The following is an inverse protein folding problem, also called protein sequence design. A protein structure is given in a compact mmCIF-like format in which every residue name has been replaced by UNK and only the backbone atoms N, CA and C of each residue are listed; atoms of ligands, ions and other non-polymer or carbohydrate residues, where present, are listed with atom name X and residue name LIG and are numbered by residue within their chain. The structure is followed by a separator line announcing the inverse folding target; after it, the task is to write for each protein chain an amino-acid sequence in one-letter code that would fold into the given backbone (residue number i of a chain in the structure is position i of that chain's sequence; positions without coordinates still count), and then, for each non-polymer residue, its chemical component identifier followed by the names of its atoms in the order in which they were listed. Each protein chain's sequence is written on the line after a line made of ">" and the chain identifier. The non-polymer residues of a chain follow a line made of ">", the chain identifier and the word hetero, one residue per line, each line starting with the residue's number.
data_IF_876404005815
#
_entry.id   IF_876404005815
#
_cell.length_a   1.000
_cell.length_b   1.000
_cell.length_c   1.000
_cell.angle_alpha   90.00
_cell.angle_beta   90.00
_cell.angle_gamma   90.00
#
_symmetry.space_group_name_H-M   'P 1'
#
loop_
_entity.id
_entity.type
_entity.pdbx_description
1 polymer ?
#
# COMPACT_ATOMS: atom_id res chain seq x y z
N UNK A 1 12.63 14.28 -1.52
CA UNK A 1 11.04 13.89 -1.20
C UNK A 1 11.05 13.40 -2.63
N UNK A 2 11.09 12.12 -3.13
CA UNK A 2 10.74 11.73 -4.27
C UNK A 2 9.18 11.35 -4.17
N UNK A 3 8.26 11.54 -5.04
CA UNK A 3 6.68 11.19 -5.30
C UNK A 3 6.67 9.62 -5.72
N UNK A 4 6.40 9.00 -4.23
CA UNK A 4 6.10 7.56 -4.96
C UNK A 4 4.60 7.61 -5.60
N UNK A 5 4.68 7.13 -6.63
CA UNK A 5 3.60 6.29 -7.51
C UNK A 5 3.77 5.27 -7.38
N UNK A 6 2.68 4.41 -6.54
CA UNK A 6 2.07 3.58 -6.48
C UNK A 6 1.33 3.33 -7.69
N UNK A 7 1.62 2.31 -9.09
CA UNK A 7 1.05 2.27 -10.57
C UNK A 7 0.44 1.45 -10.30
N UNK A 8 -0.99 1.40 -10.86
CA UNK A 8 -1.46 0.15 -11.15
C UNK A 8 -2.13 0.47 -12.92
N UNK A 9 -1.87 -0.17 -13.27
CA UNK A 9 -2.87 -0.04 -14.58
C UNK A 9 -3.21 -1.38 -15.64
N UNK A 10 -4.52 -1.47 -16.02
CA UNK A 10 -4.87 -2.76 -16.68
C UNK A 10 -5.53 -2.39 -17.91
N UNK A 11 -5.29 -0.89 -18.19
CA UNK A 11 -5.33 -0.44 -19.55
C UNK A 11 -6.09 1.17 -19.66
N UNK A 12 -6.73 1.58 -18.85
CA UNK A 12 -6.85 3.17 -18.61
C UNK A 12 -7.67 3.76 -17.54
N UNK A 13 -6.95 3.87 -16.37
CA UNK A 13 -7.21 5.01 -15.14
C UNK A 13 -5.99 4.71 -14.68
N UNK A 14 -5.11 6.25 -15.18
CA UNK A 14 -3.89 7.23 -14.78
C UNK A 14 -3.88 7.79 -13.39
N UNK A 15 -4.43 6.62 -11.98
CA UNK A 15 -4.84 7.33 -10.81
C UNK A 15 -3.52 7.00 -10.03
N UNK A 16 -2.75 7.59 -9.14
CA UNK A 16 -1.83 7.38 -7.85
C UNK A 16 -2.78 6.18 -6.53
N UNK A 17 -2.59 5.34 -6.96
CA UNK A 17 -3.33 4.07 -5.57
C UNK A 17 -3.01 4.77 -4.57
N UNK A 18 -1.59 5.17 -4.40
CA UNK A 18 -1.21 5.82 -2.84
C UNK A 18 -1.78 6.65 -2.45
N UNK A 19 -2.07 7.78 -3.49
CA UNK A 19 -2.39 8.98 -3.36
C UNK A 19 -4.26 8.99 -3.03
N UNK A 20 -5.12 7.69 -3.74
CA UNK A 20 -5.78 7.58 -3.72
C UNK A 20 -6.34 6.98 -1.93
N UNK A 21 -5.45 5.85 -1.72
CA UNK A 21 -5.56 5.34 -0.62
C UNK A 21 -5.49 6.58 0.88
N UNK A 22 -4.51 7.28 0.84
CA UNK A 22 -4.30 8.77 1.59
C UNK A 22 -5.48 9.35 1.73
N UNK A 23 -6.05 9.86 0.30
CA UNK A 23 -6.86 10.76 0.38
C UNK A 23 -8.21 10.46 1.03
N UNK A 24 -8.89 8.78 0.98
CA UNK A 24 -9.61 7.67 1.09
C UNK A 24 -9.92 7.15 2.43
N UNK A 25 -8.60 6.79 3.11
CA UNK A 25 -8.55 5.51 3.90
C UNK A 25 -7.87 5.76 5.21
N UNK A 26 -6.97 7.33 5.21
CA UNK A 26 -5.59 7.45 6.37
C UNK A 26 -7.03 8.39 7.15
N UNK A 27 -7.95 7.76 7.60
CA UNK A 27 -9.02 7.94 8.75
C UNK A 27 -8.54 7.67 10.18
N UNK A 28 -8.72 8.36 10.85
CA UNK A 28 -9.38 8.13 12.24
C UNK A 28 -9.55 6.79 12.64
N UNK A 29 -9.08 5.94 13.44
CA UNK A 29 -10.09 4.61 14.09
C UNK A 29 -10.18 3.32 13.07
N UNK A 30 -9.55 3.75 11.31
CA UNK A 30 -9.38 2.86 10.66
C UNK A 30 -8.89 1.29 10.36
N UNK A 31 -8.66 0.60 10.49
CA UNK A 31 -8.72 -1.01 10.61
C UNK A 31 -7.77 -1.81 9.33
N UNK A 32 -6.79 -1.88 9.41
CA UNK A 32 -5.89 -1.89 8.05
C UNK A 32 -4.92 -3.38 8.44
N UNK A 33 -5.42 -4.35 7.29
CA UNK A 33 -4.25 -5.30 7.73
C UNK A 33 -3.21 -4.96 6.28
N UNK A 34 -1.59 -5.67 7.58
CA UNK A 34 -0.36 -5.38 6.35
C UNK A 34 0.36 -5.93 6.33
N UNK A 35 1.43 -6.02 5.61
CA UNK A 35 2.80 -6.53 5.77
C UNK A 35 3.64 -6.11 6.08
N UNK A 36 4.77 -7.13 7.12
CA UNK A 36 5.51 -6.08 7.73
C UNK A 36 7.02 -7.21 7.44
N UNK A 37 7.97 -6.92 7.20
CA UNK A 37 9.30 -7.90 7.19
C UNK A 37 9.96 -8.29 9.28
N UNK A 38 9.30 -9.57 9.34
CA UNK A 38 9.15 -9.90 11.05
C UNK A 38 11.20 -9.45 11.13
N UNK A 39 11.93 -9.71 10.11
CA UNK A 39 13.50 -9.56 10.14
C UNK A 39 13.75 -7.90 10.79
N UNK A 40 13.07 -7.57 9.76
CA UNK A 40 13.17 -5.61 10.21
C UNK A 40 12.47 -5.68 11.36
N UNK A 41 11.51 -6.00 11.84
CA UNK A 41 10.45 -5.56 12.93
C UNK A 41 10.90 -5.83 14.25
N UNK A 42 11.91 -7.00 13.94
CA UNK A 42 12.64 -7.30 15.24
C UNK A 42 14.21 -6.86 15.66
N UNK A 43 14.65 -6.02 14.37
CA UNK A 43 15.89 -5.85 14.67
C UNK A 43 16.09 -4.42 14.73
N UNK A 44 16.83 -4.00 16.12
CA UNK A 44 17.42 -3.17 16.80
C UNK A 44 17.46 -1.61 15.93
N UNK A 45 17.68 -2.08 14.94
CA UNK A 45 18.60 -0.95 13.98
C UNK A 45 17.50 -0.09 13.10
N UNK A 46 15.92 -0.57 13.39
CA UNK A 46 15.07 -0.38 12.65
C UNK A 46 13.85 0.17 13.83
N UNK A 47 12.81 0.72 13.47
CA UNK A 47 11.99 1.58 14.37
C UNK A 47 12.50 2.96 14.54
N UNK A 48 13.63 3.63 14.31
CA UNK A 48 13.96 5.26 14.42
C UNK A 48 12.73 5.81 13.29
N UNK A 49 12.75 7.07 13.64
CA UNK A 49 12.33 7.90 12.17
C UNK A 49 13.68 7.98 11.27
N UNK A 50 14.91 7.82 11.25
CA UNK A 50 15.67 7.90 10.23
C UNK A 50 15.74 6.31 9.87
N UNK A 51 15.25 5.33 10.51
CA UNK A 51 15.35 3.82 10.00
C UNK A 51 13.99 3.39 10.47
N UNK A 52 12.97 3.52 9.91
CA UNK A 52 11.77 3.29 9.97
C UNK A 52 11.60 1.83 9.51
N UNK A 53 10.54 0.64 10.33
CA UNK A 53 9.89 -0.31 9.84
C UNK A 53 9.18 -0.26 9.00
N UNK A 54 9.45 -0.78 7.57
CA UNK A 54 8.38 -0.38 6.44
C UNK A 54 7.44 -0.87 6.68
N UNK A 55 5.79 -0.98 6.35
CA UNK A 55 4.20 -1.50 6.47
C UNK A 55 4.07 -1.16 5.36
N UNK A 56 3.61 -2.26 4.98
CA UNK A 56 3.31 -2.42 3.47
C UNK A 56 1.42 -2.43 3.35
N UNK A 57 0.80 -1.73 2.87
CA UNK A 57 -0.82 -1.94 3.15
C UNK A 57 -0.85 -3.55 2.03
N UNK A 58 -1.87 -4.01 2.91
CA UNK A 58 -2.70 -5.20 2.35
C UNK A 58 -4.04 -4.97 2.37
N UNK A 59 -4.68 -4.71 2.95
CA UNK A 59 -6.15 -4.94 2.88
C UNK A 59 -6.74 -3.98 4.03
N UNK A 60 -7.92 -3.35 3.92
CA UNK A 60 -9.02 -2.24 4.28
C UNK A 60 -9.71 -3.62 5.31
N UNK A 61 -9.44 -3.33 6.57
CA UNK A 61 -10.65 -4.39 7.29
C UNK A 61 -11.77 -3.87 7.82
N UNK A 62 -11.97 -2.55 8.40
CA UNK A 62 -13.01 -1.70 9.13
C UNK A 62 -12.66 -0.26 8.82
N UNK A 63 -13.73 0.67 8.97
CA UNK A 63 -13.86 1.94 9.34
C UNK A 63 -14.89 3.08 8.36
N UNK A 64 -14.52 4.08 8.02
CA UNK A 64 -14.36 5.21 7.20
C UNK A 64 -14.15 5.46 5.83
N UNK A 65 -14.66 5.32 4.95
CA UNK A 65 -13.78 5.95 3.57
C UNK A 65 -14.80 7.24 2.96
N UNK A 66 -13.79 7.54 2.67
CA UNK A 66 -14.19 9.39 2.71
C UNK A 66 -13.53 8.99 1.33
N UNK A 67 -14.14 10.24 0.45
CA UNK A 67 -14.00 10.90 -1.58
C UNK A 67 -13.86 9.73 -2.23
N UNK A 68 -14.63 8.05 -1.76
CA UNK A 68 -14.77 7.72 -2.97
C UNK A 68 -15.90 7.80 -3.72
N UNK A 69 -16.34 8.28 -4.78
CA UNK A 69 -17.31 8.69 -5.45
C UNK A 69 -17.15 7.70 -7.12
N UNK A 70 -18.40 7.71 -7.71
CA UNK A 70 -18.30 7.10 -9.36
C UNK A 70 -18.09 8.32 -10.15
N UNK A 71 -17.80 7.71 -11.27
CA UNK A 71 -17.51 8.68 -12.42
C UNK A 71 -18.46 9.62 -12.78
N UNK A 72 -19.69 9.15 -12.16
CA UNK A 72 -21.10 10.47 -12.37
C UNK A 72 -20.98 10.70 -10.87
N UNK A 73 -20.28 11.31 -10.03
CA UNK A 73 -19.78 11.86 -9.17
C UNK A 73 -20.63 11.16 -7.73
N UNK A 74 -21.80 10.27 -7.96
CA UNK A 74 -22.13 9.82 -6.59
C UNK A 74 -20.81 8.90 -5.91
N UNK A 75 -21.83 9.03 -4.30
CA UNK A 75 -20.70 8.22 -3.03
C UNK A 75 -20.83 6.64 -4.17
N UNK A 76 -19.78 6.22 -4.12
CA UNK A 76 -19.36 5.17 -3.78
C UNK A 76 -19.87 4.07 -2.66
N UNK A 77 -21.11 3.27 -3.12
CA UNK A 77 -21.85 2.44 -2.40
C UNK A 77 -20.98 0.72 -3.17
N UNK A 78 -20.26 0.45 -1.68
CA UNK A 78 -19.70 -0.74 -1.93
C UNK A 78 -20.41 -2.23 -1.83
N UNK A 79 -21.21 -1.86 -2.01
CA UNK A 79 -22.94 -2.52 -1.99
C UNK A 79 -23.78 -2.99 -3.07
N UNK A 80 -23.28 -1.99 -4.11
CA UNK A 80 -23.95 -1.89 -5.23
C UNK A 80 -22.98 -2.42 -6.77
N UNK A 81 -21.89 -2.42 -6.46
CA UNK A 81 -21.12 -2.49 -8.23
C UNK A 81 -19.61 -2.68 -7.17
N UNK A 82 -18.44 -3.75 -8.51
CA UNK A 82 -16.82 -3.65 -7.84
C UNK A 82 -16.80 -3.00 -8.93
N UNK A 83 -15.66 -1.93 -8.65
CA UNK A 83 -14.95 -0.85 -9.41
C UNK A 83 -13.30 -1.38 -9.27
N UNK A 84 -12.73 -1.84 -10.48
CA UNK A 84 -11.61 -2.61 -10.38
C UNK A 84 -10.28 -1.31 -9.67
N UNK A 85 -10.70 -0.37 -10.00
CA UNK A 85 -9.81 0.92 -9.45
C UNK A 85 -9.81 0.69 -7.98
N UNK A 86 -11.18 0.86 -7.44
CA UNK A 86 -11.19 0.90 -5.89
C UNK A 86 -11.20 -0.65 -5.56
N UNK A 87 -11.36 -1.72 -5.72
CA UNK A 87 -10.82 -2.79 -5.44
C UNK A 87 -9.59 -3.36 -4.95
N UNK A 88 -8.80 -2.49 -5.86
CA UNK A 88 -7.16 -2.36 -5.74
C UNK A 88 -6.78 -1.73 -4.87
N UNK A 89 -7.84 -0.28 -4.14
CA UNK A 89 -7.28 0.29 -2.97
C UNK A 89 -7.65 -0.90 -1.78
N UNK A 90 -8.66 -1.43 -1.87
CA UNK A 90 -9.46 -1.92 -0.83
C UNK A 90 -8.77 -3.06 -0.47
N UNK A 91 -7.83 -3.61 -1.08
CA UNK A 91 -7.29 -5.18 -1.64
C UNK A 91 -6.00 -5.36 -2.23
N UNK A 92 -4.75 -5.56 -2.12
CA UNK A 92 -4.08 -6.02 -2.73
C UNK A 92 -3.66 -7.62 -3.10
N UNK A 93 -4.04 -8.11 -4.06
CA UNK A 93 -3.26 -9.66 -4.50
C UNK A 93 -1.76 -9.56 -4.15
N UNK A 94 -1.54 -10.80 -3.15
CA UNK A 94 -0.15 -11.09 -2.85
C UNK A 94 0.71 -11.11 -3.82
N UNK A 95 0.76 -10.91 -5.56
CA UNK A 95 1.38 -10.97 -6.28
C UNK A 95 1.74 -9.27 -6.30
N UNK A 96 0.91 -8.29 -6.53
CA UNK A 96 0.82 -7.59 -7.03
C UNK A 96 1.08 -6.36 -5.50
N UNK A 97 1.50 -6.80 -4.29
CA UNK A 97 2.13 -6.56 -3.19
C UNK A 97 3.48 -6.70 -3.21
N UNK A 98 3.88 -8.26 -3.78
CA UNK A 98 5.11 -8.37 -3.82
C UNK A 98 5.93 -7.67 -4.08
N UNK A 99 5.34 -7.64 -5.63
CA UNK A 99 5.48 -6.61 -6.99
C UNK A 99 6.21 -4.83 -6.10
N UNK A 100 4.98 -4.31 -5.79
CA UNK A 100 5.11 -3.22 -5.27
C UNK A 100 6.22 -3.05 -3.74
N UNK A 101 6.41 -4.48 -3.38
CA UNK A 101 7.29 -4.02 -1.90
C UNK A 101 8.73 -4.29 -2.55
N UNK A 102 8.50 -5.44 -2.86
CA UNK A 102 10.06 -5.28 -4.28
C UNK A 102 10.54 -4.10 -4.51
N UNK A 103 9.63 -3.16 -5.39
CA UNK A 103 10.69 -1.89 -6.06
C UNK A 103 10.46 -0.67 -4.86
N UNK A 104 10.05 -0.94 -3.59
CA UNK A 104 9.71 -0.15 -3.01
C UNK A 104 11.07 -0.13 -2.27
N UNK A 105 11.35 -1.19 -1.63
CA UNK A 105 12.45 -1.87 -1.01
C UNK A 105 13.53 -1.03 -1.55
N UNK A 106 14.01 -1.57 -2.93
CA UNK A 106 15.03 -0.55 -3.86
C UNK A 106 15.21 0.35 -3.88
N UNK A 107 14.46 1.32 -3.48
CA UNK A 107 14.56 2.81 -3.28
C UNK A 107 15.11 3.16 -1.78
N UNK A 108 14.63 2.38 -0.90
CA UNK A 108 14.82 3.14 0.83
C UNK A 108 15.75 1.91 1.32
N UNK A 109 16.52 1.40 1.12
CA UNK A 109 17.24 0.03 2.07
C UNK A 109 18.15 -0.27 0.62
N UNK A 110 19.56 -0.04 1.13
CA UNK A 110 20.50 -0.35 0.43
C UNK A 110 20.74 -1.58 0.07
N UNK A 111 21.67 -2.56 -1.34
CA UNK A 111 21.66 -3.51 -1.70
C UNK A 111 21.87 -4.78 -1.03
N UNK A 112 22.83 -4.04 0.24
CA UNK A 112 23.91 -5.36 0.67
C UNK A 112 22.53 -5.96 2.20
N UNK A 113 21.39 -5.04 2.62
CA UNK A 113 20.51 -4.99 3.57
C UNK A 113 19.40 -6.02 2.33
N UNK A 114 19.27 -5.70 1.71
CA UNK A 114 18.31 -6.11 0.68
C UNK A 114 18.49 -7.27 -0.06
N UNK A 115 19.83 -7.82 0.10
CA UNK A 115 20.69 -9.18 0.37
C UNK A 115 20.12 -9.96 1.92
N UNK A 116 20.61 -9.33 2.23
CA UNK A 116 20.34 -9.72 4.24
C UNK A 116 18.84 -9.76 4.56
N UNK A 117 17.97 -9.26 3.55
CA UNK A 117 16.56 -9.58 4.09
C UNK A 117 15.75 -10.46 3.51
N UNK A 118 16.03 -10.66 2.16
CA UNK A 118 15.81 -11.54 1.00
C UNK A 118 16.78 -12.55 0.22
N UNK A 119 17.89 -11.93 0.17
CA UNK A 119 18.97 -13.46 -0.46
C UNK A 119 18.38 -14.99 -0.01
N UNK A 120 18.65 -15.50 -0.80
CA UNK A 120 18.37 -16.87 -0.77
C UNK A 120 19.53 -17.78 0.22
N UNK A 121 18.28 -18.20 1.44
CA UNK A 121 19.26 -19.26 2.15
C UNK A 121 19.83 -20.50 0.94
#
# INVERSE_FOLDING_TARGET
>A
MFEGVDFFNKEKRGGDLGAGRIKSYFNPDNVFLVHVNKTQLNDPKYGTKENPVPVFWHKFVSGKVDRKFNDDGTPYDRSTKSIPYFDVQDNVTAEENRLFVTEYLTRIIDKDELVRLFGKK
#
